data_IF_489732972526
#
_entry.id   IF_489732972526
#
_cell.length_a   1.000
_cell.length_b   1.000
_cell.length_c   1.000
_cell.angle_alpha   90.00
_cell.angle_beta   90.00
_cell.angle_gamma   90.00
#
_symmetry.space_group_name_H-M   'P 1'
#
loop_
_entity.id
_entity.type
_entity.pdbx_description
1 polymer ?
#
# COMPACT_ATOMS: atom_id res chain seq x y z
N UNK A 1 4.27 22.27 5.28
CA UNK A 1 3.19 21.15 5.00
C UNK A 1 3.47 20.66 4.28
N UNK A 2 3.94 21.19 2.94
CA UNK A 2 4.40 20.31 1.12
C UNK A 2 5.04 18.92 1.49
N UNK A 3 6.15 19.09 2.14
CA UNK A 3 7.11 18.05 2.30
C UNK A 3 6.27 16.67 2.72
N UNK A 4 5.31 16.84 4.00
CA UNK A 4 4.26 15.81 4.40
C UNK A 4 3.22 15.40 3.35
N UNK A 5 3.10 16.12 2.67
CA UNK A 5 1.96 15.49 1.44
C UNK A 5 2.98 15.14 0.23
N UNK A 6 3.96 15.14 0.25
CA UNK A 6 4.53 14.52 -0.73
C UNK A 6 5.34 13.55 -0.35
N UNK A 7 5.45 13.20 1.04
CA UNK A 7 5.97 11.78 1.41
C UNK A 7 4.81 10.78 1.45
N UNK A 8 3.48 11.23 1.72
CA UNK A 8 2.07 10.49 1.70
C UNK A 8 1.96 10.39 0.18
N UNK A 9 2.34 10.69 -0.91
CA UNK A 9 2.10 10.67 -2.31
C UNK A 9 3.11 9.76 -2.28
N UNK A 10 4.62 10.25 -2.28
CA UNK A 10 5.19 8.70 -2.38
C UNK A 10 4.69 7.22 -2.03
N UNK A 11 4.37 7.35 -0.49
CA UNK A 11 3.78 6.47 0.15
C UNK A 11 2.66 5.60 -0.51
N UNK A 12 1.84 6.48 -1.08
CA UNK A 12 0.37 6.01 -1.59
C UNK A 12 0.60 5.17 -2.79
N UNK A 13 1.86 5.63 -3.71
CA UNK A 13 2.15 5.36 -4.83
C UNK A 13 3.13 3.89 -4.53
N UNK A 14 3.86 3.53 -3.41
CA UNK A 14 4.65 2.36 -2.71
C UNK A 14 3.39 1.54 -2.64
N UNK A 15 2.36 1.83 -2.01
CA UNK A 15 1.30 0.96 -1.36
C UNK A 15 0.26 0.54 -3.00
N UNK A 16 0.43 1.80 -4.03
CA UNK A 16 -0.70 0.81 -5.04
C UNK A 16 0.42 -0.42 -5.58
N UNK A 17 1.40 0.33 -5.70
CA UNK A 17 2.55 -0.51 -6.15
C UNK A 17 2.64 -1.46 -5.95
N UNK A 18 2.71 -2.41 -4.52
CA UNK A 18 2.63 -3.27 -3.96
C UNK A 18 1.22 -4.13 -4.02
N UNK A 19 0.21 -3.72 -3.92
CA UNK A 19 -1.19 -4.00 -4.63
C UNK A 19 -1.13 -4.67 -5.52
N UNK A 20 -0.46 -4.20 -6.61
CA UNK A 20 -0.50 -4.63 -7.53
C UNK A 20 0.74 -5.82 -7.90
N UNK A 21 1.34 -6.35 -7.65
CA UNK A 21 2.44 -7.46 -7.28
C UNK A 21 1.73 -8.53 -7.45
N UNK A 22 1.69 -9.36 -8.47
CA UNK A 22 1.40 -11.00 -8.51
C UNK A 22 1.70 -12.05 -7.53
N UNK A 23 0.29 -12.28 -6.95
CA UNK A 23 0.17 -13.57 -5.61
C UNK A 23 1.20 -14.55 -5.77
N UNK A 24 1.52 -14.97 -6.64
CA UNK A 24 2.52 -15.66 -6.85
C UNK A 24 4.24 -15.65 -6.34
N UNK A 25 4.31 -14.05 -6.93
CA UNK A 25 5.59 -13.15 -6.43
C UNK A 25 5.56 -12.99 -4.93
N UNK A 26 4.31 -12.65 -4.25
CA UNK A 26 3.83 -12.69 -2.79
C UNK A 26 4.03 -13.99 -1.99
N UNK A 27 3.80 -15.25 -2.61
CA UNK A 27 3.63 -16.26 -2.42
C UNK A 27 5.23 -16.78 -2.30
N UNK A 28 5.98 -16.63 -3.50
CA UNK A 28 7.15 -17.14 -3.75
C UNK A 28 8.79 -16.17 -2.51
N UNK A 29 7.83 -14.74 -2.31
CA UNK A 29 8.48 -14.68 -1.04
C UNK A 29 8.71 -14.38 0.34
N UNK A 30 7.62 -14.96 0.05
CA UNK A 30 7.12 -15.36 1.39
C UNK A 30 7.55 -16.99 2.04
N UNK A 31 7.57 -18.05 1.53
CA UNK A 31 7.80 -19.19 1.32
C UNK A 31 9.64 -19.11 1.59
N UNK A 32 10.14 -17.98 0.99
CA UNK A 32 11.88 -17.80 1.25
C UNK A 32 11.87 -16.85 2.79
N UNK A 33 10.67 -16.34 3.29
CA UNK A 33 11.13 -15.57 4.35
C UNK A 33 10.40 -16.19 5.75
N UNK A 34 9.74 -16.97 5.54
CA UNK A 34 8.45 -17.30 6.25
C UNK A 34 8.03 -18.71 5.78
N UNK A 35 8.85 -20.02 6.25
CA UNK A 35 8.83 -21.14 5.19
C UNK A 35 8.13 -22.00 6.28
N UNK A 36 7.71 -21.90 7.22
CA UNK A 36 7.02 -22.76 8.42
C UNK A 36 5.59 -22.09 8.60
N UNK A 37 5.21 -20.98 7.56
CA UNK A 37 3.98 -20.25 7.54
C UNK A 37 3.05 -21.12 6.54
N UNK A 38 1.73 -20.98 7.33
CA UNK A 38 0.30 -21.68 6.38
C UNK A 38 0.21 -21.16 4.96
N UNK A 39 -0.07 -21.50 4.13
CA UNK A 39 -0.61 -21.13 2.40
C UNK A 39 -1.09 -20.44 2.83
N UNK A 40 -0.33 -18.94 1.64
CA UNK A 40 -1.54 -17.62 1.65
C UNK A 40 -2.66 -18.08 0.57
N UNK A 41 -3.52 -18.33 1.50
CA UNK A 41 -5.07 -18.54 1.02
C UNK A 41 -5.28 -17.07 -0.41
N UNK A 42 -5.80 -17.49 -1.51
CA UNK A 42 -6.19 -16.23 -2.58
C UNK A 42 -6.98 -15.19 -1.75
N UNK A 43 -7.92 -15.36 -1.09
CA UNK A 43 -8.69 -14.38 -0.22
C UNK A 43 -7.78 -13.66 0.94
N UNK A 44 -7.01 -14.55 1.23
CA UNK A 44 -5.46 -13.31 2.30
C UNK A 44 -5.03 -12.31 1.00
N UNK A 45 -4.58 -12.22 -0.08
CA UNK A 45 -4.37 -11.51 -0.68
C UNK A 45 -4.79 -11.04 -1.41
N UNK A 46 -5.92 -11.36 -1.84
CA UNK A 46 -7.73 -9.95 -2.14
C UNK A 46 -7.51 -9.03 -0.72
N UNK A 47 -7.62 -9.54 -0.01
CA UNK A 47 -6.95 -8.65 1.04
C UNK A 47 -6.47 -7.61 1.58
N UNK A 48 -5.58 -8.52 1.58
CA UNK A 48 -4.00 -7.59 1.85
C UNK A 48 -4.18 -6.02 0.71
N UNK A 49 -4.39 -6.76 -0.77
CA UNK A 49 -4.75 -5.84 -1.79
C UNK A 49 -5.53 -4.83 -1.41
N UNK A 50 -6.59 -5.23 -1.03
CA UNK A 50 -7.72 -3.88 -0.35
C UNK A 50 -7.20 -2.96 0.88
N UNK A 51 -6.82 -3.95 1.77
CA UNK A 51 -6.06 -2.63 2.70
C UNK A 51 -4.88 -1.87 1.77
N UNK A 52 -4.16 -1.90 0.87
CA UNK A 52 -2.84 -1.65 0.33
C UNK A 52 -3.42 -0.45 -0.16
N UNK A 53 -4.83 -0.31 -0.61
CA UNK A 53 -5.43 0.19 -1.69
C UNK A 53 -6.45 1.50 -0.75
N UNK A 54 -6.75 0.98 0.11
CA UNK A 54 -7.57 1.91 1.31
C UNK A 54 -6.49 2.86 1.34
N UNK A 55 -5.36 2.51 2.26
CA UNK A 55 -4.38 3.15 2.93
C UNK A 55 -3.74 4.08 1.66
N UNK A 56 -3.29 3.80 0.73
CA UNK A 56 -3.52 4.32 -0.49
C UNK A 56 -3.95 5.68 -0.81
N UNK A 57 -5.73 5.39 -0.81
CA UNK A 57 -6.50 6.12 -0.77
C UNK A 57 -6.43 7.37 -0.11
N UNK A 58 -6.61 6.53 1.63
CA UNK A 58 -6.83 7.80 2.62
C UNK A 58 -5.35 9.12 2.79
N UNK A 59 -3.91 7.88 2.26
CA UNK A 59 -3.41 9.10 1.89
C UNK A 59 -3.00 10.15 1.15
N UNK A 60 -3.68 9.91 0.04
CA UNK A 60 -3.69 10.80 -1.15
C UNK A 60 -5.14 12.05 -0.55
N UNK A 61 -5.92 11.11 0.04
CA UNK A 61 -7.15 12.08 0.46
C UNK A 61 -6.59 13.39 1.32
N UNK A 62 -5.89 12.89 2.30
CA UNK A 62 -5.08 13.64 3.33
C UNK A 62 -3.96 14.33 2.72
N UNK A 63 -3.15 13.76 1.60
CA UNK A 63 -2.51 15.28 1.10
C UNK A 63 -2.57 15.81 0.14
N UNK A 64 -4.01 15.60 -0.30
CA UNK A 64 -4.62 17.05 -1.11
C UNK A 64 -5.25 18.09 -0.20
N UNK A 65 -5.95 16.80 1.22
CA UNK A 65 -6.10 17.94 2.24
C UNK A 65 -5.12 19.31 2.65
N UNK A 66 -3.89 18.67 3.08
CA UNK A 66 -2.37 19.33 3.24
C UNK A 66 -2.46 20.59 2.37
N UNK A 67 -2.02 20.19 1.56
CA UNK A 67 -2.19 21.20 0.21
C UNK A 67 -3.01 22.34 -0.23
N UNK A 68 -3.79 22.19 0.18
CA UNK A 68 -5.29 23.05 0.57
C UNK A 68 -5.37 23.95 1.79
N UNK A 69 -4.84 22.88 2.69
CA UNK A 69 -5.00 24.40 3.67
C UNK A 69 -3.44 25.39 3.79
N UNK A 70 -2.57 24.77 3.26
CA UNK A 70 -1.40 25.56 2.58
C UNK A 70 -1.47 26.77 1.65
N UNK A 71 -2.58 26.28 0.48
CA UNK A 71 -2.62 27.13 -0.39
C UNK A 71 -3.62 28.47 0.36
N UNK A 72 -4.15 28.45 1.70
CA UNK A 72 -4.73 29.94 2.33
C UNK A 72 -3.71 30.40 3.47
#
# INVERSE_FOLDING_TARGET
>A
MTGMAVTLFVLAALLILMACVPADRWRALRSRTYPSGEELTTSSVVVGRVCLLVMAGLGIWQGIDMLRLAAH
#
